data_IF_082288094523
#
_entry.id   IF_082288094523
#
_cell.length_a   1.000
_cell.length_b   1.000
_cell.length_c   1.000
_cell.angle_alpha   90.00
_cell.angle_beta   90.00
_cell.angle_gamma   90.00
#
_symmetry.space_group_name_H-M   'P 1'
#
loop_
_entity.id
_entity.type
_entity.pdbx_description
1 polymer ?
#
# COMPACT_ATOMS: atom_id res chain seq x y z
N UNK A 1 -18.64 -9.07 -14.26
CA UNK A 1 -18.42 -8.72 -12.89
C UNK A 1 -17.26 -7.79 -12.47
N UNK A 2 -16.45 -6.55 -12.54
CA UNK A 2 -15.28 -6.50 -12.28
C UNK A 2 -14.79 -6.36 -10.60
N UNK A 3 -14.90 -7.65 -9.91
CA UNK A 3 -14.85 -7.95 -8.66
C UNK A 3 -13.45 -7.66 -8.08
N UNK A 4 -12.76 -6.74 -6.97
CA UNK A 4 -11.56 -6.57 -6.63
C UNK A 4 -11.28 -8.19 -5.81
N UNK A 5 -9.99 -8.19 -6.26
CA UNK A 5 -9.11 -9.53 -6.40
C UNK A 5 -8.85 -9.74 -4.48
N UNK A 6 -9.02 -10.34 -3.84
CA UNK A 6 -8.98 -10.18 -2.44
C UNK A 6 -7.05 -10.58 -2.28
N UNK A 7 -6.07 -9.87 -1.84
CA UNK A 7 -5.10 -10.14 -1.86
C UNK A 7 -4.81 -11.54 -0.65
N UNK A 8 -3.94 -12.12 -1.25
CA UNK A 8 -3.42 -12.68 -0.25
C UNK A 8 -3.13 -12.33 1.18
N UNK A 9 -3.35 -12.44 2.44
CA UNK A 9 -3.40 -12.03 3.82
C UNK A 9 -2.12 -12.34 4.35
N UNK A 10 -2.06 -11.53 5.19
CA UNK A 10 -0.61 -12.28 6.31
C UNK A 10 -0.31 -11.19 7.29
N UNK A 11 0.76 -11.33 8.18
CA UNK A 11 1.28 -10.43 9.45
C UNK A 11 2.78 -10.90 8.96
N UNK A 12 2.95 -9.45 8.53
CA UNK A 12 5.11 -9.59 8.92
C UNK A 12 5.85 -9.47 10.31
N UNK A 13 6.20 -9.68 10.63
CA UNK A 13 7.01 -9.44 11.85
C UNK A 13 8.31 -8.65 11.83
N UNK A 14 8.73 -7.37 11.98
CA UNK A 14 9.45 -6.83 12.22
C UNK A 14 10.60 -7.04 13.61
N UNK A 15 11.45 -6.61 13.04
CA UNK A 15 12.60 -6.27 14.08
C UNK A 15 13.78 -4.95 13.91
N UNK A 16 13.37 -3.92 14.93
CA UNK A 16 14.70 -2.25 14.47
C UNK A 16 15.26 -2.50 15.40
N UNK A 17 16.21 -3.19 14.93
CA UNK A 17 17.89 -3.67 15.34
C UNK A 17 19.00 -2.27 15.87
N UNK A 18 18.55 -1.05 15.56
CA UNK A 18 18.98 0.24 16.01
C UNK A 18 18.00 0.93 16.67
N UNK A 19 16.61 0.64 17.33
CA UNK A 19 15.80 1.62 17.69
C UNK A 19 15.63 2.25 18.96
N UNK A 20 16.80 1.12 19.88
CA UNK A 20 17.08 1.55 21.32
C UNK A 20 17.87 2.72 21.18
N UNK A 21 18.15 3.03 20.28
CA UNK A 21 19.10 4.70 19.69
C UNK A 21 18.44 5.58 19.24
N UNK A 22 17.00 5.27 19.37
CA UNK A 22 15.94 6.52 18.95
C UNK A 22 14.57 6.67 19.62
N UNK A 23 14.04 8.14 19.59
CA UNK A 23 13.22 8.11 20.71
C UNK A 23 11.94 7.47 20.14
N UNK A 24 10.52 7.67 20.78
CA UNK A 24 9.15 7.11 20.72
C UNK A 24 8.75 7.87 19.34
N UNK A 25 8.74 8.83 19.37
CA UNK A 25 8.24 9.69 18.17
C UNK A 25 8.82 9.12 16.56
N UNK A 26 9.97 8.83 16.90
CA UNK A 26 10.74 7.89 15.54
C UNK A 26 10.16 6.63 14.87
N UNK A 27 9.51 6.26 16.13
CA UNK A 27 9.06 5.21 16.02
C UNK A 27 7.50 5.12 15.27
N UNK A 28 6.58 5.81 16.10
CA UNK A 28 5.29 6.30 15.51
C UNK A 28 5.22 7.05 14.25
N UNK A 29 6.82 7.80 14.07
CA UNK A 29 6.46 8.30 12.26
C UNK A 29 7.23 7.57 11.42
N UNK A 30 7.36 6.18 12.02
CA UNK A 30 7.83 4.83 11.12
C UNK A 30 6.77 4.50 10.80
N UNK A 31 6.02 4.41 11.39
CA UNK A 31 4.69 3.56 11.69
C UNK A 31 3.59 4.31 10.71
N UNK A 32 3.33 5.72 10.81
CA UNK A 32 2.79 5.95 10.03
C UNK A 32 3.16 6.38 8.90
N UNK A 33 3.92 5.99 8.84
CA UNK A 33 5.09 6.86 7.01
C UNK A 33 4.84 5.26 6.57
N UNK A 34 5.07 4.18 7.26
CA UNK A 34 4.90 2.36 6.85
C UNK A 34 3.48 2.78 6.09
N UNK A 35 2.72 2.76 7.10
CA UNK A 35 0.62 2.51 6.74
C UNK A 35 0.86 3.77 5.44
N UNK A 36 0.96 4.69 5.08
CA UNK A 36 0.77 5.59 4.37
C UNK A 36 1.56 5.31 2.89
N UNK A 37 2.89 4.73 3.16
CA UNK A 37 3.45 4.05 1.78
C UNK A 37 2.73 2.86 1.37
N UNK A 38 2.25 2.10 2.26
CA UNK A 38 1.53 0.61 2.03
C UNK A 38 0.32 1.06 1.19
N UNK A 39 -0.47 2.37 1.84
CA UNK A 39 -1.99 2.31 1.14
C UNK A 39 -1.75 2.96 0.02
N UNK A 40 -0.56 3.52 -0.56
CA UNK A 40 -0.38 4.24 -1.82
C UNK A 40 -0.18 2.99 -2.47
N UNK A 41 0.95 1.43 -2.48
CA UNK A 41 1.14 0.89 -3.01
C UNK A 41 -0.03 0.08 -3.54
N UNK A 42 -1.03 -0.17 -2.08
CA UNK A 42 -2.12 -1.28 -2.97
C UNK A 42 -3.38 -0.32 -3.76
N UNK A 43 -3.31 1.23 -3.25
CA UNK A 43 -4.13 2.04 -4.68
C UNK A 43 -3.31 1.91 -6.38
N UNK A 44 -2.03 2.09 -6.10
CA UNK A 44 -1.52 1.86 -7.55
C UNK A 44 -1.58 0.75 -8.00
N UNK A 45 -1.52 -0.52 -7.40
CA UNK A 45 -1.69 -2.05 -7.58
C UNK A 45 -3.15 -1.88 -8.12
N UNK A 46 -4.20 -1.66 -7.54
CA UNK A 46 -5.69 -1.72 -7.87
C UNK A 46 -5.64 -1.32 -8.74
N UNK A 47 -5.85 0.46 -9.32
CA UNK A 47 -5.34 0.71 -10.19
C UNK A 47 -5.37 -0.07 -11.55
N UNK A 48 -4.06 -0.38 -11.71
CA UNK A 48 -3.81 -1.23 -12.59
C UNK A 48 -4.45 -2.42 -12.90
N UNK A 49 -4.81 -3.38 -11.83
CA UNK A 49 -5.26 -4.50 -11.96
C UNK A 49 -7.05 -4.08 -12.63
N UNK A 50 -7.50 -3.05 -12.14
CA UNK A 50 -8.81 -2.37 -12.36
C UNK A 50 -8.49 -2.13 -14.27
N UNK A 51 -7.66 -1.36 -14.62
CA UNK A 51 -7.23 -0.91 -15.56
C UNK A 51 -7.43 -2.35 -17.02
N UNK A 52 -6.52 -3.35 -16.39
CA UNK A 52 -6.26 -4.31 -16.66
C UNK A 52 -7.41 -5.62 -17.23
N UNK A 53 -8.31 -5.04 -16.44
CA UNK A 53 -9.78 -5.81 -16.56
C UNK A 53 -10.75 -4.69 -17.38
N UNK A 54 -9.90 -4.13 -18.10
CA UNK A 54 -11.07 -3.07 -18.82
C UNK A 54 -11.57 -2.15 -18.50
N UNK A 55 -11.24 -1.21 -17.32
CA UNK A 55 -11.59 -0.20 -16.57
C UNK A 55 -11.16 0.83 -17.56
N UNK A 56 -11.66 2.37 -17.69
CA UNK A 56 -10.83 3.35 -18.16
C UNK A 56 -11.08 4.56 -17.20
N UNK A 57 -10.08 5.35 -17.64
CA UNK A 57 -9.45 6.87 -16.82
C UNK A 57 -10.56 7.44 -16.49
N UNK A 58 -11.78 8.03 -16.77
CA UNK A 58 -12.76 8.74 -16.67
C UNK A 58 -13.91 7.73 -15.32
N UNK A 59 -13.37 6.46 -14.79
CA UNK A 59 -13.98 6.11 -13.70
C UNK A 59 -12.63 6.31 -12.46
N UNK A 60 -11.51 7.08 -12.59
CA UNK A 60 -10.77 7.04 -11.43
C UNK A 60 -10.84 8.27 -11.04
N UNK A 61 -10.92 8.61 -9.44
CA UNK A 61 -11.40 10.13 -9.39
C UNK A 61 -10.65 10.28 -7.51
N UNK A 62 -9.45 11.19 -7.53
CA UNK A 62 -8.76 11.14 -6.51
C UNK A 62 -9.72 12.31 -5.71
N UNK A 63 -9.74 11.96 -4.46
CA UNK A 63 -10.68 12.90 -3.23
C UNK A 63 -10.53 13.16 -1.87
N UNK A 64 -10.97 14.44 -1.30
CA UNK A 64 -10.32 14.45 -0.10
C UNK A 64 -12.02 14.66 0.90
N UNK A 65 -12.03 14.03 2.05
CA UNK A 65 -12.90 14.20 2.72
C UNK A 65 -13.28 15.60 3.31
N UNK A 66 -14.60 16.15 2.63
CA UNK A 66 -14.93 17.38 3.45
C UNK A 66 -15.63 16.98 4.99
N UNK A 67 -14.90 18.18 5.86
CA UNK A 67 -14.91 18.20 7.07
C UNK A 67 -16.14 19.05 6.96
N UNK A 68 -16.99 19.06 7.59
CA UNK A 68 -18.06 20.25 8.29
C UNK A 68 -17.81 20.28 9.56
N UNK A 69 -17.75 22.13 10.14
CA UNK A 69 -17.67 21.96 11.12
C UNK A 69 -18.38 21.53 12.51
N UNK A 70 -19.74 21.40 11.56
CA UNK A 70 -21.05 20.87 12.45
C UNK A 70 -21.84 20.15 11.59
N UNK A 71 -20.68 18.93 11.91
CA UNK A 71 -21.85 17.76 11.15
C UNK A 71 -23.41 17.58 11.76
N UNK A 72 -24.15 17.31 10.76
CA UNK A 72 -25.48 17.05 11.16
C UNK A 72 -25.95 15.91 11.24
N UNK A 73 -24.60 14.65 10.90
CA UNK A 73 -24.82 13.41 11.00
C UNK A 73 -24.12 12.83 12.54
N UNK A 74 -24.33 11.72 12.71
CA UNK A 74 -23.57 11.00 13.58
C UNK A 74 -22.11 10.55 12.94
N UNK A 75 -21.05 10.93 14.28
CA UNK A 75 -19.88 9.95 13.79
C UNK A 75 -19.92 9.23 12.38
N UNK A 76 -20.55 7.92 13.62
CA UNK A 76 -20.50 6.74 12.49
C UNK A 76 -21.04 7.13 10.91
N UNK A 77 -22.19 7.93 10.67
CA UNK A 77 -22.70 8.20 9.21
C UNK A 77 -21.33 8.89 8.47
N UNK A 78 -20.37 9.74 9.31
CA UNK A 78 -18.79 10.27 8.61
C UNK A 78 -18.14 9.75 8.14
N UNK A 79 -18.30 7.99 8.66
CA UNK A 79 -17.70 6.57 7.89
C UNK A 79 -18.34 6.14 6.70
N UNK A 80 -19.21 6.56 6.29
CA UNK A 80 -19.82 5.93 5.01
C UNK A 80 -18.84 6.64 4.06
N UNK A 81 -18.75 6.18 2.98
CA UNK A 81 -18.50 6.59 2.09
C UNK A 81 -19.40 6.60 1.00
N UNK A 82 -20.16 8.35 1.15
CA UNK A 82 -20.99 8.83 0.46
C UNK A 82 -20.33 10.07 -0.63
N UNK A 83 -20.72 10.17 -1.86
CA UNK A 83 -20.08 11.16 -2.54
C UNK A 83 -19.94 12.53 -2.47
N UNK A 84 -21.20 12.83 -1.27
CA UNK A 84 -21.47 14.25 -0.96
C UNK A 84 -20.80 14.38 0.28
N UNK A 85 -20.05 13.86 0.85
CA UNK A 85 -18.87 13.90 1.75
C UNK A 85 -17.13 14.26 1.15
N UNK A 86 -17.34 14.50 0.16
CA UNK A 86 -15.51 14.26 -0.76
C UNK A 86 -16.22 15.00 -1.72
N UNK A 87 -14.64 15.95 -1.50
CA UNK A 87 -14.41 16.93 -2.14
C UNK A 87 -13.54 16.11 -3.65
N UNK A 88 -13.71 15.70 -4.87
CA UNK A 88 -12.94 15.75 -5.90
C UNK A 88 -12.01 16.68 -6.39
N UNK A 89 -10.40 15.47 -6.07
CA UNK A 89 -9.47 16.83 -6.27
C UNK A 89 -8.89 17.07 -7.78
N UNK A 90 -8.89 15.66 -8.14
CA UNK A 90 -8.63 15.10 -9.79
C UNK A 90 -9.74 13.99 -10.28
N UNK A 91 -9.92 14.02 -11.44
CA UNK A 91 -10.11 12.87 -12.13
C UNK A 91 -8.58 12.08 -13.07
N UNK A 92 -8.78 10.97 -13.36
CA UNK A 92 -7.30 10.67 -14.37
C UNK A 92 -7.60 10.93 -15.78
N UNK A 93 -8.65 10.99 -15.92
CA UNK A 93 -9.02 11.69 -17.63
C UNK A 93 -8.57 12.92 -17.50
N UNK A 94 -9.09 13.56 -17.11
CA UNK A 94 -8.87 15.16 -16.84
C UNK A 94 -7.60 15.68 -16.76
N UNK A 95 -7.28 15.19 -15.89
CA UNK A 95 -5.98 15.38 -15.08
C UNK A 95 -5.12 14.65 -14.76
N UNK A 96 -4.37 13.71 -15.24
CA UNK A 96 -3.80 12.82 -15.11
C UNK A 96 -2.36 13.03 -14.08
N UNK A 97 -1.98 13.91 -14.46
CA UNK A 97 -0.65 14.58 -13.48
C UNK A 97 -0.73 15.14 -12.52
N UNK A 98 -2.02 15.77 -12.21
CA UNK A 98 -2.57 16.18 -10.77
C UNK A 98 -3.09 15.14 -9.68
N UNK A 99 -3.73 13.88 -10.73
CA UNK A 99 -4.21 12.84 -10.05
C UNK A 99 -3.32 11.79 -9.44
N UNK A 100 -2.33 11.65 -10.18
CA UNK A 100 -0.83 10.77 -9.62
C UNK A 100 -0.09 11.55 -8.70
N UNK A 101 0.06 13.00 -8.70
CA UNK A 101 0.81 14.11 -7.73
C UNK A 101 0.02 14.15 -6.56
N UNK A 102 -1.06 13.83 -6.33
CA UNK A 102 -1.63 13.42 -5.56
C UNK A 102 -1.78 12.37 -4.39
N UNK A 103 -1.76 11.06 -5.09
CA UNK A 103 -2.01 10.02 -4.80
C UNK A 103 -0.02 9.45 -4.57
N UNK A 104 0.52 10.12 -4.87
CA UNK A 104 2.25 9.93 -4.23
C UNK A 104 2.88 10.89 -3.30
N UNK A 105 2.11 12.35 -3.17
CA UNK A 105 2.56 13.18 -1.92
C UNK A 105 1.53 13.52 -0.96
N UNK A 106 0.07 12.99 -1.14
CA UNK A 106 -0.80 13.33 0.45
C UNK A 106 -0.48 12.23 0.95
N UNK A 107 -1.18 12.60 2.34
CA UNK A 107 -0.50 11.78 3.74
C UNK A 107 -2.65 10.87 3.12
N UNK A 108 -2.74 9.78 3.16
CA UNK A 108 -3.99 8.87 3.07
C UNK A 108 -4.83 9.02 2.21
N UNK A 109 -4.00 9.21 0.43
CA UNK A 109 -5.05 9.65 -0.48
C UNK A 109 -6.39 8.67 -0.10
N UNK A 110 -7.25 9.05 -1.04
CA UNK A 110 -8.43 8.28 -0.94
C UNK A 110 -9.03 8.31 -2.87
N UNK A 111 -8.99 7.20 -3.41
CA UNK A 111 -9.31 7.36 -4.76
C UNK A 111 -10.40 6.04 -4.90
N UNK A 112 -11.35 6.89 -5.63
CA UNK A 112 -13.13 6.25 -5.94
C UNK A 112 -12.79 5.78 -7.20
N UNK A 113 -13.47 4.50 -7.55
CA UNK A 113 -13.91 3.97 -8.70
C UNK A 113 -15.34 4.22 -8.77
N UNK A 114 -15.41 4.04 -10.13
CA UNK A 114 -17.03 4.62 -10.39
C UNK A 114 -17.18 3.64 -11.54
N UNK A 115 -18.37 3.22 -11.27
CA UNK A 115 -19.35 1.94 -12.43
C UNK A 115 -20.44 2.16 -12.36
N UNK A 116 -21.79 2.70 -13.40
CA UNK A 116 -22.81 2.98 -13.02
C UNK A 116 -23.07 4.15 -12.16
N UNK A 117 -23.88 3.84 -11.48
CA UNK A 117 -24.13 4.75 -10.45
C UNK A 117 -23.80 4.57 -9.21
N UNK A 118 -22.08 3.67 -9.25
CA UNK A 118 -21.72 3.18 -7.88
C UNK A 118 -20.49 3.83 -7.69
N UNK A 119 -20.68 4.08 -6.62
CA UNK A 119 -19.26 5.03 -6.08
C UNK A 119 -18.24 4.22 -5.01
N UNK A 120 -17.22 3.30 -5.21
CA UNK A 120 -16.73 2.75 -4.09
C UNK A 120 -15.33 3.21 -4.14
N UNK A 121 -14.87 2.90 -3.03
CA UNK A 121 -13.38 3.33 -2.64
C UNK A 121 -12.78 2.10 -2.90
N UNK A 122 -11.03 2.76 -3.57
CA UNK A 122 -10.44 1.28 -3.97
C UNK A 122 -9.86 0.34 -2.92
N UNK A 123 -9.75 1.39 -1.88
CA UNK A 123 -9.28 0.85 -0.33
C UNK A 123 -10.25 1.34 0.81
N UNK A 124 -11.28 0.13 0.93
CA UNK A 124 -12.10 0.54 2.23
C UNK A 124 -11.30 0.13 3.71
N UNK A 125 -11.13 0.95 4.49
CA UNK A 125 -9.78 0.56 5.47
C UNK A 125 -10.89 -0.14 6.85
N UNK A 126 -11.69 -0.28 6.45
CA UNK A 126 -12.76 -1.65 6.98
C UNK A 126 -12.71 -3.06 6.30
N UNK A 127 -11.92 -3.12 5.43
CA UNK A 127 -11.50 -4.22 4.54
C UNK A 127 -10.28 -4.93 5.39
N UNK A 128 -10.19 -6.81 4.79
CA UNK A 128 -9.25 -7.22 5.13
C UNK A 128 -8.12 -6.84 4.60
N UNK A 129 -7.66 -6.18 3.55
CA UNK A 129 -6.61 -5.89 3.02
C UNK A 129 -6.49 -4.44 3.87
N UNK A 130 -6.81 -3.62 4.23
CA UNK A 130 -5.95 -2.53 5.06
C UNK A 130 -5.18 -2.83 6.16
N UNK A 131 -4.07 -2.21 6.12
CA UNK A 131 -2.98 -2.49 6.92
C UNK A 131 -3.50 -1.96 8.37
N UNK A 132 -3.06 -3.16 9.43
CA UNK A 132 -3.34 -3.28 10.89
C UNK A 132 -2.02 -3.20 11.42
N UNK A 133 -1.67 -2.81 12.29
CA UNK A 133 -0.68 -2.99 13.18
C UNK A 133 -1.46 -3.61 14.77
N UNK A 134 -1.03 -4.44 14.35
CA UNK A 134 -1.61 -6.00 15.21
C UNK A 134 -0.79 -6.13 16.64
N UNK A 135 0.29 -5.73 16.63
CA UNK A 135 1.25 -5.43 18.23
C UNK A 135 2.56 -4.44 18.35
N UNK A 136 2.66 -3.88 18.90
CA UNK A 136 3.87 -3.14 19.22
C UNK A 136 4.64 -3.34 20.39
N UNK A 137 5.71 -3.81 19.98
CA UNK A 137 6.46 -4.12 21.79
C UNK A 137 8.20 -2.69 21.79
N UNK A 138 7.85 -2.05 22.53
CA UNK A 138 9.33 -1.44 22.65
C UNK A 138 10.24 -1.53 23.64
N UNK A 139 10.31 -2.89 23.90
CA UNK A 139 11.31 -3.86 24.49
C UNK A 139 12.75 -3.86 23.34
N UNK A 140 13.34 -3.00 23.89
CA UNK A 140 14.54 -3.23 23.05
C UNK A 140 14.87 -5.02 22.68
N UNK A 141 15.13 -5.56 21.37
CA UNK A 141 14.78 -4.22 19.79
C UNK A 141 13.69 -4.37 19.49
N UNK A 142 13.09 -3.20 19.28
CA UNK A 142 11.31 -3.09 18.91
C UNK A 142 10.98 -4.07 18.24
N UNK A 143 9.60 -4.51 18.45
CA UNK A 143 9.13 -5.88 17.45
C UNK A 143 8.00 -5.18 16.97
N UNK A 144 7.66 -5.32 15.83
CA UNK A 144 6.11 -4.85 15.11
C UNK A 144 5.75 -6.11 14.59
N UNK A 145 4.80 -6.50 14.85
CA UNK A 145 3.34 -7.63 14.06
C UNK A 145 2.33 -6.08 13.01
N UNK A 146 2.31 -6.28 11.37
CA UNK A 146 1.98 -5.46 10.55
C UNK A 146 0.91 -6.55 10.17
N UNK A 147 -0.14 -6.57 9.90
CA UNK A 147 -0.77 -7.38 9.02
C UNK A 147 -1.46 -6.27 7.89
N UNK A 148 -2.62 -7.20 6.91
CA UNK A 148 -2.53 -6.91 5.40
C UNK A 148 -2.28 -7.57 4.59
N UNK A 149 -2.29 -7.42 2.91
CA UNK A 149 -1.86 -7.67 2.28
C UNK A 149 -0.73 -8.13 2.14
N UNK A 150 0.26 -9.46 2.00
CA UNK A 150 0.72 -9.83 2.07
C UNK A 150 2.33 -9.61 0.73
N UNK A 151 2.05 -9.29 -0.06
CA UNK A 151 2.84 -8.70 -1.35
C UNK A 151 3.16 -7.11 -0.70
N UNK A 152 2.45 -6.07 -0.23
CA UNK A 152 2.64 -5.05 0.06
C UNK A 152 3.46 -5.25 1.04
N UNK A 153 2.94 -5.36 2.34
CA UNK A 153 4.52 -5.66 3.22
C UNK A 153 5.59 -6.17 2.82
N UNK A 154 5.22 -7.30 2.65
CA UNK A 154 6.76 -7.36 1.48
C UNK A 154 7.55 -6.84 0.85
N UNK A 155 7.06 -5.95 0.37
CA UNK A 155 7.35 -4.70 -0.72
C UNK A 155 7.75 -3.60 -0.05
N UNK A 156 7.36 -3.42 1.17
CA UNK A 156 8.23 -2.20 1.94
C UNK A 156 9.23 -2.56 2.33
N UNK A 157 9.01 -4.27 3.52
CA UNK A 157 9.64 -4.85 4.60
C UNK A 157 11.21 -4.76 3.48
N UNK A 158 11.52 -5.05 2.58
CA UNK A 158 12.61 -5.28 1.81
C UNK A 158 12.95 -3.75 0.90
N UNK A 159 12.29 -3.05 1.10
CA UNK A 159 12.75 -1.57 0.42
C UNK A 159 14.00 -1.11 0.14
N UNK A 160 14.29 -1.16 -0.86
CA UNK A 160 16.22 -0.41 -0.58
C UNK A 160 16.81 -1.93 -0.59
N UNK A 161 16.51 -3.28 -0.46
CA UNK A 161 17.39 -4.59 -1.18
C UNK A 161 17.17 -5.41 -1.72
N UNK A 162 16.97 -4.62 -3.07
CA UNK A 162 16.35 -5.39 -4.41
C UNK A 162 17.85 -5.99 -4.78
N UNK A 163 19.00 -6.03 -4.21
CA UNK A 163 20.17 -7.12 -4.91
C UNK A 163 20.34 -8.16 -3.88
N UNK A 164 20.20 -7.66 -2.53
CA UNK A 164 19.56 -9.23 -1.70
C UNK A 164 17.92 -10.06 -1.83
N UNK A 165 16.82 -9.55 -2.68
CA UNK A 165 15.66 -9.62 -3.35
C UNK A 165 16.25 -10.78 -4.02
N UNK A 166 16.97 -10.34 -5.18
CA UNK A 166 17.42 -10.91 -6.47
C UNK A 166 18.25 -12.74 -5.92
N UNK A 167 19.28 -12.20 -4.82
CA UNK A 167 20.13 -13.40 -4.64
C UNK A 167 19.59 -14.13 -4.01
N UNK A 168 18.55 -13.71 -2.86
CA UNK A 168 17.72 -14.75 -1.75
C UNK A 168 16.59 -15.50 -2.73
N UNK A 169 15.83 -14.47 -3.30
CA UNK A 169 15.32 -15.29 -4.52
C UNK A 169 15.83 -16.52 -5.36
N UNK A 170 17.07 -16.16 -5.98
CA UNK A 170 18.56 -16.99 -6.71
C UNK A 170 18.76 -18.25 -5.49
N UNK A 171 19.45 -17.74 -4.72
CA UNK A 171 19.69 -18.90 -3.58
C UNK A 171 18.57 -19.97 -3.11
N UNK A 172 17.08 -19.48 -2.93
CA UNK A 172 16.00 -19.84 -2.70
C UNK A 172 15.60 -21.32 -3.83
N UNK A 173 15.64 -20.22 -4.86
CA UNK A 173 15.73 -21.42 -5.97
C UNK A 173 16.28 -22.69 -6.11
N UNK A 174 17.45 -22.65 -5.11
CA UNK A 174 18.04 -23.95 -4.76
C UNK A 174 18.09 -24.77 -3.81
N UNK A 175 17.21 -24.53 -2.68
CA UNK A 175 16.73 -24.78 -1.46
C UNK A 175 15.43 -25.48 -1.23
N UNK A 176 15.05 -25.54 -1.97
CA UNK A 176 13.24 -26.27 -1.98
C UNK A 176 12.11 -26.20 -1.07
N UNK A 177 12.69 -25.82 0.37
CA UNK A 177 11.88 -26.11 1.30
C UNK A 177 11.37 -24.54 2.03
N UNK A 178 12.39 -23.83 2.33
CA UNK A 178 12.08 -22.57 2.90
C UNK A 178 11.39 -21.88 1.56
N UNK A 179 11.62 -21.99 0.37
CA UNK A 179 11.78 -20.98 -1.01
C UNK A 179 9.78 -20.82 -1.19
N UNK A 180 9.29 -21.95 -0.68
CA UNK A 180 7.55 -21.62 -1.28
C UNK A 180 7.09 -20.36 -0.59
N UNK A 181 7.05 -19.60 0.39
CA UNK A 181 7.10 -19.33 1.22
C UNK A 181 7.14 -18.10 0.70
N UNK A 182 8.31 -17.68 0.38
CA UNK A 182 8.83 -16.05 -1.16
C UNK A 182 8.54 -16.45 -2.10
N UNK A 183 8.45 -17.35 -2.73
CA UNK A 183 8.44 -17.19 -4.16
C UNK A 183 6.73 -17.42 -5.17
N UNK A 184 5.81 -16.94 -3.99
CA UNK A 184 4.51 -17.15 -4.54
C UNK A 184 3.94 -15.24 -4.13
N UNK A 185 4.81 -14.58 -3.36
CA UNK A 185 4.35 -13.24 -3.25
C UNK A 185 4.42 -12.75 -4.58
N UNK A 186 3.61 -12.09 -5.38
CA UNK A 186 3.20 -10.89 -6.81
C UNK A 186 3.68 -9.66 -6.06
N UNK A 187 5.08 -8.70 -6.82
CA UNK A 187 5.26 -8.19 -6.08
C UNK A 187 4.29 -6.64 -7.17
N UNK A 188 3.94 -5.88 -6.28
CA UNK A 188 3.36 -4.44 -6.79
C UNK A 188 3.90 -4.09 -8.19
N UNK A 189 5.11 -4.37 -8.93
CA UNK A 189 6.10 -4.44 -9.64
C UNK A 189 5.78 -4.70 -10.85
N UNK A 190 5.12 -6.38 -10.33
CA UNK A 190 4.69 -7.47 -11.39
C UNK A 190 3.25 -6.79 -11.75
N UNK A 191 2.57 -6.70 -11.31
CA UNK A 191 0.89 -6.00 -11.73
C UNK A 191 0.97 -5.07 -12.52
N UNK A 192 2.18 -4.05 -12.42
CA UNK A 192 2.15 -2.77 -13.08
C UNK A 192 3.21 -2.95 -14.36
N UNK A 193 3.41 -4.17 -14.29
CA UNK A 193 4.61 -4.35 -15.45
C UNK A 193 3.86 -5.39 -16.08
N UNK A 194 2.48 -5.83 -15.87
CA UNK A 194 1.53 -6.93 -16.88
C UNK A 194 1.21 -5.88 -18.15
N UNK A 195 1.54 -6.69 -19.24
CA UNK A 195 1.50 -5.88 -20.36
C UNK A 195 -0.25 -5.60 -21.19
N UNK A 196 -1.14 -5.99 -19.94
CA UNK A 196 -2.03 -5.48 -20.31
C UNK A 196 -2.46 -4.18 -19.35
N UNK A 197 -1.42 -3.88 -18.69
CA UNK A 197 -1.45 -2.09 -18.37
C UNK A 197 -1.05 -1.12 -19.15
N UNK A 198 -1.91 0.46 -19.34
CA UNK A 198 -1.80 1.18 -20.22
C UNK A 198 -0.31 1.38 -20.42
N UNK A 199 0.17 1.27 -21.15
CA UNK A 199 1.91 1.97 -21.40
C UNK A 199 2.04 3.50 -20.46
N UNK A 200 1.08 4.40 -20.83
CA UNK A 200 1.28 5.77 -19.93
C UNK A 200 1.23 5.44 -18.69
N UNK A 201 0.17 4.78 -18.12
CA UNK A 201 -0.01 4.62 -16.77
C UNK A 201 0.90 3.80 -16.24
N UNK A 202 1.88 2.85 -16.57
CA UNK A 202 2.77 1.87 -16.45
C UNK A 202 3.98 2.65 -15.86
N UNK A 203 4.32 3.93 -16.73
CA UNK A 203 5.74 4.93 -16.35
C UNK A 203 5.21 5.43 -14.95
N UNK A 204 3.67 6.16 -14.77
CA UNK A 204 3.47 6.79 -13.75
C UNK A 204 3.25 5.93 -12.70
N UNK A 205 3.00 4.81 -12.52
CA UNK A 205 2.96 3.88 -11.39
C UNK A 205 4.26 3.21 -10.90
N UNK A 206 4.81 2.79 -11.76
CA UNK A 206 6.71 2.62 -11.41
C UNK A 206 7.34 3.28 -11.10
N UNK A 207 7.62 4.95 -11.40
CA UNK A 207 8.19 6.47 -11.32
C UNK A 207 7.33 6.42 -9.26
N UNK A 208 5.93 6.53 -9.15
CA UNK A 208 5.08 6.09 -8.04
C UNK A 208 6.01 5.13 -6.83
N UNK A 209 6.20 4.19 -7.59
CA UNK A 209 6.14 2.81 -6.75
C UNK A 209 7.79 3.19 -6.27
N UNK A 210 8.77 3.56 -7.07
CA UNK A 210 10.49 3.58 -6.87
C UNK A 210 10.40 5.02 -5.62
N UNK A 211 9.66 5.76 -6.01
CA UNK A 211 9.81 7.33 -5.03
C UNK A 211 9.04 6.84 -3.67
N UNK A 212 8.06 5.61 -3.80
CA UNK A 212 7.76 5.05 -2.09
C UNK A 212 8.50 4.14 -1.67
N UNK A 213 9.16 3.13 -2.29
CA UNK A 213 10.10 2.04 -2.13
C UNK A 213 11.05 2.89 -1.72
N UNK A 214 11.82 4.42 -2.14
CA UNK A 214 13.27 4.98 -1.60
C UNK A 214 12.42 5.55 -0.35
N UNK A 215 11.59 6.32 -0.29
CA UNK A 215 11.42 7.04 1.31
C UNK A 215 11.03 5.42 2.17
N UNK A 216 10.64 4.15 1.96
CA UNK A 216 10.53 3.37 2.89
C UNK A 216 12.39 2.94 3.28
N UNK A 217 12.81 2.80 1.88
CA UNK A 217 14.37 2.36 2.44
C UNK A 217 14.98 2.82 3.56
N UNK A 218 14.73 4.67 3.42
CA UNK A 218 15.37 5.23 4.57
C UNK A 218 15.15 5.42 5.65
N UNK A 219 13.35 4.90 5.76
CA UNK A 219 13.02 4.74 7.18
C UNK A 219 13.29 2.96 7.66
N UNK A 220 13.32 2.50 6.65
CA UNK A 220 14.26 0.82 6.59
C UNK A 220 15.41 1.07 7.70
N UNK A 221 16.65 1.53 7.03
CA UNK A 221 17.51 2.39 7.39
C UNK A 221 17.87 2.56 8.51
N UNK A 222 17.20 3.84 8.86
CA UNK A 222 17.23 4.68 9.68
C UNK A 222 17.05 3.90 11.30
N UNK A 223 15.62 2.85 11.49
CA UNK A 223 15.79 1.95 12.46
C UNK A 223 16.35 0.65 12.46
N UNK A 224 16.86 0.44 11.50
CA UNK A 224 17.61 -1.37 10.97
C UNK A 224 16.86 -2.17 11.38
N UNK A 225 15.49 -1.82 10.28
CA UNK A 225 14.89 -2.68 9.60
C UNK A 225 15.15 -4.23 9.51
N UNK A 226 15.28 -5.33 10.00
CA UNK A 226 15.00 -6.78 9.52
C UNK A 226 13.61 -7.69 9.88
N UNK A 227 13.15 -8.11 8.82
CA UNK A 227 12.18 -9.44 9.38
C UNK A 227 11.93 -10.29 9.71
N UNK A 228 11.57 -10.61 10.69
CA UNK A 228 11.72 -11.87 11.64
C UNK A 228 11.39 -12.84 11.46
N UNK A 229 9.64 -12.80 11.27
CA UNK A 229 8.86 -13.59 10.16
C UNK A 229 7.95 -13.57 9.27
N UNK A 230 7.35 -14.23 8.47
CA UNK A 230 6.27 -13.80 7.74
C UNK A 230 5.19 -14.69 8.17
N UNK A 231 3.77 -14.45 8.00
CA UNK A 231 3.05 -15.27 8.81
C UNK A 231 1.81 -15.31 7.68
N UNK A 232 1.66 -16.28 7.08
CA UNK A 232 0.11 -16.13 5.98
C UNK A 232 -0.42 -16.91 6.32
N UNK A 233 -2.00 -16.16 6.07
CA UNK A 233 -3.20 -16.37 6.45
C UNK A 233 -3.58 -17.37 5.31
N UNK A 234 -4.20 -18.82 5.52
CA UNK A 234 -4.56 -19.95 4.74
C UNK A 234 -5.74 -19.54 5.10
#
# INVERSE_FOLDING_TARGET
MIEFESKELGTIKLIGDKAEEFPMWSINRYIDETCNNYNKILIITKICELLQKGAVDSQFVVAKKSVMLFPKKSIKELFEYKEENYIKLATKENNPEAFWHIIFNYSRPIVFFWKGDTFTPIIDFKDDDAIKVTSLSYNSPPLFDIFGAIETLYDLALAGKQDEREEEAHIARQLGESADNYRRIASASQVINDERTPNGVRQYAMKGLEEIQEKQNILNKKLGIRIANIDKKI
#
